data_IF_063813892905
#
_entry.id   IF_063813892905
#
_cell.length_a   1.000
_cell.length_b   1.000
_cell.length_c   1.000
_cell.angle_alpha   90.00
_cell.angle_beta   90.00
_cell.angle_gamma   90.00
#
_symmetry.space_group_name_H-M   'P 1'
#
loop_
_entity.id
_entity.type
_entity.pdbx_description
1 polymer ?
#
# COMPACT_ATOMS: atom_id res chain seq x y z
N UNK A 1 4.73 -3.57 11.04
CA UNK A 1 3.05 -3.92 10.54
C UNK A 1 3.32 -3.17 9.04
N UNK A 2 1.97 -2.96 8.63
CA UNK A 2 1.87 -2.57 7.32
C UNK A 2 1.00 -0.95 7.73
N UNK A 3 1.77 0.12 6.53
CA UNK A 3 1.29 1.34 7.08
C UNK A 3 1.32 2.12 5.83
N UNK A 4 1.24 3.10 4.99
CA UNK A 4 -0.24 3.18 5.16
C UNK A 4 -0.47 1.73 3.80
N UNK A 5 -2.21 1.42 3.99
CA UNK A 5 -2.85 0.38 3.00
C UNK A 5 -3.84 0.65 2.34
N UNK A 6 -3.78 -0.14 0.80
CA UNK A 6 -5.37 0.18 0.41
C UNK A 6 -6.27 -0.70 0.81
N UNK A 7 -7.36 -0.32 0.94
CA UNK A 7 -8.76 -0.93 1.78
C UNK A 7 -9.99 -0.83 0.54
N UNK A 8 -10.51 -1.71 0.34
CA UNK A 8 -12.10 -1.78 -0.51
C UNK A 8 -13.20 -3.13 0.78
N UNK A 9 -14.35 -2.43 0.20
CA UNK A 9 -14.89 -3.57 1.46
C UNK A 9 -15.30 -4.75 0.08
N UNK A 10 -15.88 -5.87 1.08
CA UNK A 10 -15.63 -6.97 0.77
C UNK A 10 -16.77 -7.69 -0.03
N UNK A 11 -18.03 -6.41 -0.13
CA UNK A 11 -19.39 -6.41 -1.03
C UNK A 11 -18.43 -6.06 -2.50
N UNK A 12 -17.53 -4.82 -2.19
CA UNK A 12 -16.75 -4.68 -3.86
C UNK A 12 -15.85 -5.73 -4.29
N UNK A 13 -14.97 -6.52 -3.55
CA UNK A 13 -14.36 -7.58 -3.86
C UNK A 13 -15.29 -8.71 -4.52
N UNK A 14 -16.71 -8.90 -3.83
CA UNK A 14 -17.52 -10.22 -4.21
C UNK A 14 -18.38 -9.28 -5.50
N UNK A 15 -18.90 -8.24 -5.28
CA UNK A 15 -19.49 -8.02 -6.52
C UNK A 15 -19.15 -7.40 -7.64
N UNK A 16 -18.09 -6.99 -7.54
CA UNK A 16 -16.78 -6.14 -8.58
C UNK A 16 -15.76 -6.66 -8.80
N UNK A 17 -15.46 -8.03 -8.87
CA UNK A 17 -13.81 -8.18 -8.21
C UNK A 17 -13.17 -7.66 -9.73
N UNK A 18 -13.23 -7.45 -10.85
CA UNK A 18 -12.55 -6.95 -12.03
C UNK A 18 -12.49 -5.26 -11.94
N UNK A 19 -13.74 -4.77 -11.56
CA UNK A 19 -12.94 -3.13 -11.18
C UNK A 19 -11.91 -3.19 -9.85
N UNK A 20 -11.49 -3.85 -8.99
CA UNK A 20 -10.90 -4.24 -8.20
C UNK A 20 -9.57 -4.31 -9.04
N UNK A 21 -9.31 -5.31 -9.77
CA UNK A 21 -8.20 -5.86 -10.56
C UNK A 21 -7.48 -4.63 -11.45
N UNK A 22 -8.68 -4.21 -12.18
CA UNK A 22 -8.72 -2.57 -13.13
C UNK A 22 -7.61 -2.03 -11.87
N UNK A 23 -8.32 -1.70 -10.70
CA UNK A 23 -7.76 -0.82 -9.92
C UNK A 23 -6.24 -0.79 -9.36
N UNK A 24 -5.99 -2.22 -9.12
CA UNK A 24 -4.84 -2.08 -8.78
C UNK A 24 -3.90 -2.66 -9.54
N UNK A 25 -4.62 -2.93 -10.70
CA UNK A 25 -3.30 -2.94 -11.82
C UNK A 25 -2.69 -1.18 -12.17
N UNK A 26 -4.06 -1.03 -12.31
CA UNK A 26 -3.55 0.89 -12.70
C UNK A 26 -2.35 1.36 -11.94
N UNK A 27 -3.03 1.13 -10.11
CA UNK A 27 -1.97 1.62 -9.12
C UNK A 27 -0.67 1.37 -9.21
N UNK A 28 -0.37 -0.08 -9.28
CA UNK A 28 0.92 -0.85 -9.13
C UNK A 28 1.56 -0.29 -10.44
N UNK A 29 1.14 0.21 -11.92
CA UNK A 29 1.80 0.74 -12.47
C UNK A 29 2.40 2.32 -12.66
N UNK A 30 1.28 3.09 -11.58
CA UNK A 30 1.75 4.51 -10.98
C UNK A 30 2.86 4.33 -10.13
N UNK A 31 2.54 3.01 -8.99
CA UNK A 31 3.66 3.22 -8.15
C UNK A 31 5.05 2.28 -8.44
N UNK A 32 5.53 1.77 -9.46
CA UNK A 32 6.60 1.14 -10.53
C UNK A 32 6.99 2.71 -11.51
N UNK A 33 5.80 3.26 -11.84
CA UNK A 33 6.34 4.30 -12.67
C UNK A 33 6.86 5.38 -11.49
N UNK A 34 6.45 5.94 -9.87
CA UNK A 34 7.10 6.37 -9.19
C UNK A 34 8.07 6.15 -8.66
N UNK A 35 8.64 4.92 -8.27
CA UNK A 35 9.90 3.86 -8.27
C UNK A 35 10.85 4.48 -9.58
N UNK A 36 10.78 4.04 -10.47
CA UNK A 36 11.61 4.28 -11.40
C UNK A 36 11.87 6.20 -12.15
N UNK A 37 11.18 7.12 -12.07
CA UNK A 37 10.76 8.19 -11.63
C UNK A 37 10.58 9.43 -10.72
N UNK A 38 11.34 9.26 -9.90
CA UNK A 38 10.98 9.66 -8.51
C UNK A 38 10.62 11.95 -8.71
N UNK A 39 11.86 11.95 -9.64
CA UNK A 39 11.63 13.56 -9.85
C UNK A 39 10.57 13.64 -10.68
N UNK A 40 9.83 13.15 -11.54
CA UNK A 40 8.70 13.13 -12.07
C UNK A 40 7.59 12.66 -11.41
N UNK A 41 7.32 12.00 -10.81
CA UNK A 41 6.29 11.88 -10.04
C UNK A 41 5.67 12.53 -8.78
N UNK A 42 7.18 13.11 -8.07
CA UNK A 42 7.25 14.55 -7.34
C UNK A 42 6.10 15.46 -8.59
N UNK A 43 6.84 16.12 -9.43
CA UNK A 43 6.20 17.11 -10.22
C UNK A 43 4.60 16.59 -10.93
N UNK A 44 4.08 15.57 -11.35
CA UNK A 44 3.07 15.43 -11.46
C UNK A 44 2.04 15.63 -9.88
N UNK A 45 2.72 15.17 -8.37
CA UNK A 45 1.68 15.46 -7.67
C UNK A 45 1.32 16.57 -7.02
N UNK A 46 2.80 17.67 -7.66
CA UNK A 46 2.45 19.41 -7.61
C UNK A 46 1.41 19.66 -8.61
N UNK A 47 1.27 18.74 -9.45
CA UNK A 47 0.16 19.50 -10.41
C UNK A 47 -1.25 19.32 -9.91
N UNK A 48 -1.44 18.32 -8.82
CA UNK A 48 -2.48 18.15 -7.97
C UNK A 48 -3.05 18.65 -6.85
N UNK A 49 -1.37 18.84 -5.82
CA UNK A 49 -1.59 19.82 -4.87
C UNK A 49 -0.25 20.81 -4.93
N UNK A 50 -0.44 21.93 -5.12
CA UNK A 50 0.16 23.21 -5.56
C UNK A 50 0.79 24.16 -4.53
N UNK A 51 0.07 23.55 -3.26
CA UNK A 51 0.13 24.24 -1.91
C UNK A 51 1.71 23.73 -1.39
N UNK A 52 1.68 22.44 -1.66
CA UNK A 52 2.89 21.18 -1.20
C UNK A 52 4.08 22.19 -1.99
N UNK A 53 5.19 22.32 -0.63
CA UNK A 53 6.56 22.62 -0.90
C UNK A 53 7.54 22.34 -1.86
N UNK A 54 7.71 22.16 -3.44
CA UNK A 54 8.39 21.52 -4.13
C UNK A 54 9.43 20.67 -4.04
N UNK A 55 10.71 21.14 -2.90
CA UNK A 55 11.42 20.58 -2.37
C UNK A 55 11.68 19.95 -1.72
N UNK A 56 10.73 19.91 -0.60
CA UNK A 56 10.25 18.48 0.37
C UNK A 56 9.41 17.50 -0.47
N UNK A 57 8.80 17.84 -0.95
CA UNK A 57 7.92 16.61 -1.81
C UNK A 57 9.05 15.90 -3.55
N UNK A 58 10.09 16.52 -3.74
CA UNK A 58 11.54 15.96 -4.47
C UNK A 58 12.10 15.52 -3.47
N UNK A 59 12.58 15.77 -2.43
CA UNK A 59 13.05 14.50 -1.60
C UNK A 59 12.09 13.55 -0.89
N UNK A 60 10.73 13.91 -0.46
CA UNK A 60 10.34 12.79 0.07
C UNK A 60 10.31 11.63 -0.99
N UNK A 61 9.70 11.90 -2.26
CA UNK A 61 10.03 10.80 -3.45
C UNK A 61 11.18 10.66 -3.58
N UNK A 62 11.71 10.89 -4.00
CA UNK A 62 13.42 10.52 -3.69
C UNK A 62 14.00 9.66 -2.79
N UNK A 63 13.16 9.75 -1.72
CA UNK A 63 13.50 8.60 -0.51
C UNK A 63 12.20 7.49 -0.76
N UNK A 64 11.03 7.90 -0.90
CA UNK A 64 10.14 6.98 -0.69
C UNK A 64 10.16 5.61 -1.84
N UNK A 65 11.02 6.18 -3.02
CA UNK A 65 10.74 5.37 -4.20
C UNK A 65 11.70 3.89 -3.79
N UNK A 66 12.69 3.98 -3.16
CA UNK A 66 13.18 3.10 -2.46
C UNK A 66 12.50 2.32 -1.78
N UNK A 67 11.51 2.73 -0.82
CA UNK A 67 10.34 2.33 0.01
C UNK A 67 9.44 1.44 -0.09
N UNK A 68 9.29 2.00 -1.68
CA UNK A 68 7.57 1.30 -1.62
C UNK A 68 7.53 -0.35 -2.34
N UNK A 69 8.60 -0.90 -2.55
CA UNK A 69 8.33 -2.03 -2.99
C UNK A 69 9.82 -2.62 -1.63
N UNK A 70 10.92 -1.76 -1.94
CA UNK A 70 11.70 -2.45 -0.26
C UNK A 70 12.77 -3.82 -0.62
N UNK A 71 12.14 -4.55 -0.03
CA UNK A 71 13.04 -6.00 0.20
C UNK A 71 11.62 -6.86 -0.84
N UNK A 72 10.56 -6.36 -0.87
CA UNK A 72 9.68 -7.28 -1.56
C UNK A 72 9.86 -7.88 -2.47
N UNK A 73 9.67 -9.33 -3.51
CA UNK A 73 9.53 -9.52 -4.84
C UNK A 73 8.51 -8.38 -5.54
N UNK A 74 7.36 -8.17 -4.99
CA UNK A 74 6.48 -7.47 -6.05
C UNK A 74 5.71 -6.03 -4.92
N UNK A 75 6.12 -5.01 -5.47
CA UNK A 75 5.02 -3.60 -5.07
C UNK A 75 3.71 -4.39 -4.30
N UNK A 76 3.06 -3.66 -2.77
CA UNK A 76 1.90 -4.07 -2.89
C UNK A 76 1.49 -5.46 -1.61
N UNK A 77 2.55 -6.55 -2.46
CA UNK A 77 2.84 -7.74 -1.84
C UNK A 77 2.74 -7.98 -0.23
N UNK A 78 1.87 -8.81 0.47
CA UNK A 78 1.36 -8.62 1.97
C UNK A 78 1.80 -9.81 2.62
N UNK A 79 2.61 -10.31 3.05
CA UNK A 79 3.28 -11.38 4.49
C UNK A 79 1.90 -11.95 5.11
N UNK A 80 2.04 -12.72 5.24
CA UNK A 80 0.85 -13.53 6.97
C UNK A 80 1.73 -12.66 7.76
N UNK A 81 2.67 -13.10 8.14
CA UNK A 81 3.51 -13.40 9.32
C UNK A 81 3.56 -11.73 9.69
N UNK A 82 3.66 -10.84 8.93
CA UNK A 82 3.62 -9.37 9.39
C UNK A 82 2.00 -8.66 10.11
N UNK A 83 1.34 -9.54 9.26
CA UNK A 83 -0.17 -8.97 10.12
C UNK A 83 -0.12 -10.16 11.19
N UNK A 84 0.37 -11.37 11.55
CA UNK A 84 0.40 -11.80 12.86
C UNK A 84 1.22 -11.50 13.81
N UNK A 85 2.36 -11.24 13.69
CA UNK A 85 2.83 -10.16 14.52
C UNK A 85 2.20 -9.22 15.15
N UNK A 86 2.00 -8.43 13.85
CA UNK A 86 1.20 -6.99 14.80
C UNK A 86 -0.10 -7.28 15.58
N UNK A 87 -0.91 -7.83 15.38
CA UNK A 87 -2.06 -8.43 15.86
C UNK A 87 -1.76 -9.31 17.29
N UNK A 88 -0.99 -10.31 17.10
CA UNK A 88 -0.43 -10.98 18.22
C UNK A 88 0.55 -9.61 19.61
N UNK A 89 0.91 -8.65 19.13
CA UNK A 89 1.42 -7.66 19.89
C UNK A 89 0.13 -6.71 20.62
N UNK A 90 -0.50 -6.61 19.55
CA UNK A 90 -2.07 -5.58 20.19
C UNK A 90 -2.72 -6.70 20.95
N UNK A 91 -2.69 -7.66 20.72
CA UNK A 91 -3.49 -8.78 21.85
C UNK A 91 -2.66 -8.92 23.30
N UNK A 92 -1.30 -8.87 23.01
CA UNK A 92 0.08 -9.00 24.52
C UNK A 92 -0.06 -7.72 25.38
N UNK A 93 -0.70 -6.51 24.89
CA UNK A 93 -1.09 -5.07 25.06
C UNK A 93 -2.28 -4.93 25.81
N UNK A 94 -3.01 -5.99 25.21
CA UNK A 94 -4.82 -6.10 25.89
C UNK A 94 -5.35 -4.94 24.96
N UNK A 95 -5.20 -4.91 23.67
CA UNK A 95 -6.01 -3.79 22.44
C UNK A 95 -7.14 -4.58 21.86
N UNK A 96 -6.68 -6.17 21.94
CA UNK A 96 -7.67 -7.09 21.00
C UNK A 96 -7.66 -8.00 22.35
N UNK A 97 -9.47 -7.86 22.33
CA UNK A 97 -9.78 -9.02 23.31
C UNK A 97 -9.85 -10.26 22.82
N UNK A 98 -9.50 -10.76 21.94
CA UNK A 98 -9.44 -12.04 20.83
C UNK A 98 -8.78 -12.19 19.99
N UNK A 99 -7.81 -12.77 19.57
CA UNK A 99 -6.92 -12.97 18.28
C UNK A 99 -8.18 -12.80 16.90
N UNK A 100 -7.50 -12.43 16.33
CA UNK A 100 -8.28 -11.84 14.83
C UNK A 100 -7.81 -13.23 13.63
N UNK A 101 -8.73 -13.40 13.10
CA UNK A 101 -8.28 -14.26 11.76
C UNK A 101 -7.28 -13.66 10.86
N UNK A 102 -6.24 -13.45 10.93
CA UNK A 102 -5.24 -12.36 9.53
C UNK A 102 -5.75 -13.16 8.14
N UNK A 103 -6.03 -14.08 7.85
CA UNK A 103 -6.18 -14.31 6.22
C UNK A 103 -7.43 -13.94 5.77
N UNK A 104 -8.27 -13.26 6.98
CA UNK A 104 -9.75 -12.29 6.16
C UNK A 104 -9.22 -10.99 6.58
N UNK A 105 -7.74 -10.09 6.93
CA UNK A 105 -7.51 -9.16 7.20
C UNK A 105 -7.30 -8.03 5.84
N UNK A 106 -6.31 -9.56 4.94
CA UNK A 106 -5.52 -8.93 3.54
C UNK A 106 -5.81 -10.00 2.58
N UNK A 107 -4.98 -9.60 1.32
CA UNK A 107 -5.50 -10.78 0.25
C UNK A 107 -4.70 -10.17 -0.67
N UNK A 108 -3.94 -11.03 -1.39
CA UNK A 108 -3.09 -10.37 -2.66
C UNK A 108 -3.31 -10.76 -4.13
N UNK A 109 -4.70 -11.62 -4.22
CA UNK A 109 -5.33 -12.29 -5.58
C UNK A 109 -5.37 -10.74 -6.04
N UNK A 110 -5.30 -9.78 -5.51
CA UNK A 110 -5.74 -9.24 -6.63
C UNK A 110 -4.69 -7.36 -7.44
N UNK A 111 -3.38 -8.70 -7.16
CA UNK A 111 -2.51 -7.71 -7.51
C UNK A 111 -1.92 -8.27 -8.86
N UNK A 112 -0.92 -7.89 -9.79
CA UNK A 112 -1.15 -7.89 -10.93
C UNK A 112 -0.14 -9.01 -11.56
#
# INVERSE_FOLDING_TARGET
>A
YYTPVIITSERMIKEKPDIVRRFMRATYKGYMYAIDHPEEAARILLKYAPELDERIVIESQKYLSKEYKADSPKWGYQRKEVWERYAKWLHSMGFLKKMIDVEKAFTNEFLP
#
